data_IF_120845817557
#
_entry.id   IF_120845817557
#
_cell.length_a   1.000
_cell.length_b   1.000
_cell.length_c   1.000
_cell.angle_alpha   90.00
_cell.angle_beta   90.00
_cell.angle_gamma   90.00
#
_symmetry.space_group_name_H-M   'P 1'
#
loop_
_entity.id
_entity.type
_entity.pdbx_description
1 polymer ?
#
# COMPACT_ATOMS: atom_id res chain seq x y z
N UNK A 1 -4.10 -39.99 -4.29
CA UNK A 1 -3.08 -39.24 -5.16
C UNK A 1 -3.34 -37.25 -5.03
N UNK A 2 -3.25 -37.02 -4.17
CA UNK A 2 -3.44 -35.41 -4.07
C UNK A 2 -2.62 -34.97 -4.79
N UNK A 3 -2.76 -34.21 -6.31
CA UNK A 3 -2.57 -33.50 -6.65
C UNK A 3 -1.82 -31.93 -5.71
N UNK A 4 -0.83 -32.15 -5.09
CA UNK A 4 -0.38 -30.49 -5.02
C UNK A 4 -0.08 -30.12 -6.16
N UNK A 5 -1.04 -28.54 -6.51
CA UNK A 5 -0.67 -27.72 -7.05
C UNK A 5 0.19 -27.46 -6.78
N UNK A 6 1.49 -27.29 -7.91
CA UNK A 6 2.66 -26.35 -7.51
C UNK A 6 2.09 -24.69 -6.90
N UNK A 7 1.33 -24.49 -6.07
CA UNK A 7 0.70 -22.71 -5.70
C UNK A 7 2.26 -22.88 -4.43
N UNK A 8 3.28 -21.31 -5.42
CA UNK A 8 3.76 -21.02 -4.39
C UNK A 8 3.03 -19.93 -4.22
N UNK A 9 4.07 -18.85 -3.22
CA UNK A 9 3.85 -17.78 -2.25
C UNK A 9 3.37 -17.11 -2.53
N UNK A 10 3.17 -16.51 -3.97
CA UNK A 10 2.79 -15.77 -5.05
C UNK A 10 1.41 -15.92 -5.20
N UNK A 11 1.25 -17.32 -5.46
CA UNK A 11 -0.06 -17.79 -6.01
C UNK A 11 -1.02 -17.07 -4.82
N UNK A 12 -0.43 -17.77 -3.79
CA UNK A 12 -1.31 -17.65 -2.35
C UNK A 12 -1.41 -15.64 -2.64
N UNK A 13 -0.68 -15.22 -2.11
CA UNK A 13 -0.92 -13.89 -1.78
C UNK A 13 -1.97 -13.59 -2.71
N UNK A 14 -2.06 -13.53 -4.29
CA UNK A 14 -2.83 -13.05 -5.58
C UNK A 14 -4.17 -13.03 -4.90
N UNK A 15 -4.26 -14.84 -4.42
CA UNK A 15 -5.60 -15.59 -4.58
C UNK A 15 -5.90 -14.82 -3.07
N UNK A 16 -5.54 -14.86 -1.77
CA UNK A 16 -5.82 -14.12 -0.80
C UNK A 16 -6.64 -12.20 -1.26
N UNK A 17 -5.91 -12.00 -1.62
CA UNK A 17 -6.29 -10.11 -2.04
C UNK A 17 -7.35 -10.35 -3.17
N UNK A 18 -7.20 -11.63 -4.11
CA UNK A 18 -8.78 -10.94 -4.89
C UNK A 18 -9.78 -11.47 -4.37
N UNK A 19 -9.78 -12.69 -3.12
CA UNK A 19 -10.90 -12.98 -2.55
C UNK A 19 -11.35 -12.09 -1.38
N UNK A 20 -10.19 -10.95 -0.84
CA UNK A 20 -10.64 -9.75 -0.26
C UNK A 20 -11.32 -8.78 -1.36
N UNK A 21 -11.17 -8.89 -2.77
CA UNK A 21 -11.80 -7.44 -3.38
C UNK A 21 -13.04 -6.90 -3.19
N UNK A 22 -14.01 -7.63 -2.75
CA UNK A 22 -15.48 -7.67 -2.35
C UNK A 22 -15.74 -6.52 -1.31
N UNK A 23 -14.67 -6.71 -0.48
CA UNK A 23 -14.71 -6.04 0.81
C UNK A 23 -14.04 -4.81 1.03
N UNK A 24 -12.99 -4.82 0.41
CA UNK A 24 -11.45 -4.06 0.31
C UNK A 24 -11.69 -2.87 0.88
N UNK A 25 -12.62 -2.06 0.03
CA UNK A 25 -12.70 -0.35 0.25
C UNK A 25 -13.66 -0.20 1.43
N UNK A 26 -14.07 -1.21 2.41
CA UNK A 26 -15.06 -0.98 3.65
C UNK A 26 -14.70 -0.78 5.05
N UNK A 27 -12.94 -0.92 4.48
CA UNK A 27 -11.97 -0.49 5.41
C UNK A 27 -11.89 0.40 5.66
N UNK A 28 -11.39 1.18 6.31
CA UNK A 28 -10.68 2.81 6.96
C UNK A 28 -8.88 2.33 6.42
N UNK A 29 -8.80 3.38 5.43
CA UNK A 29 -7.31 3.23 5.04
C UNK A 29 -7.44 2.50 3.81
N UNK A 30 -8.13 2.20 3.48
CA UNK A 30 -8.40 1.14 1.98
C UNK A 30 -9.01 2.10 0.74
N UNK A 31 -9.97 3.43 1.57
CA UNK A 31 -10.81 3.60 0.33
C UNK A 31 -10.94 5.71 1.13
N UNK A 32 -10.86 6.28 0.62
CA UNK A 32 -11.05 7.73 1.03
C UNK A 32 -12.36 8.08 1.55
N UNK A 33 -13.05 7.93 2.90
CA UNK A 33 -13.66 8.07 3.35
C UNK A 33 -14.39 10.16 3.46
N UNK A 34 -13.82 10.82 3.58
CA UNK A 34 -13.49 12.34 3.65
C UNK A 34 -12.85 12.91 3.08
N UNK A 35 -13.40 14.21 2.90
CA UNK A 35 -12.35 15.85 2.25
C UNK A 35 -11.29 15.70 3.00
N UNK A 36 -10.78 15.51 4.16
CA UNK A 36 -9.68 16.10 5.12
C UNK A 36 -9.19 14.60 4.87
N UNK A 37 -9.43 14.01 4.60
CA UNK A 37 -8.29 12.72 4.25
C UNK A 37 -7.55 12.75 2.82
N UNK A 38 -8.61 13.29 2.01
CA UNK A 38 -8.12 13.53 0.49
C UNK A 38 -7.20 14.69 0.07
N UNK A 39 -7.65 15.75 1.13
CA UNK A 39 -6.63 16.68 1.60
C UNK A 39 -5.20 16.02 1.79
N UNK A 40 -5.32 15.48 3.00
CA UNK A 40 -4.07 15.31 3.57
C UNK A 40 -3.53 14.03 2.92
N UNK A 41 -4.12 13.69 1.95
CA UNK A 41 -3.04 12.27 0.87
C UNK A 41 -2.37 13.27 -0.35
N UNK A 42 -3.29 14.50 -0.79
CA UNK A 42 -2.83 15.23 -1.53
C UNK A 42 -1.64 15.83 -1.35
N UNK A 43 -1.56 16.45 -0.16
CA UNK A 43 -0.30 16.91 0.93
C UNK A 43 0.54 16.27 0.18
N UNK A 44 0.58 15.14 1.43
CA UNK A 44 1.38 13.90 0.90
C UNK A 44 2.12 13.96 -0.39
N UNK A 45 1.52 13.70 -1.64
CA UNK A 45 1.71 12.72 -3.06
C UNK A 45 2.33 14.33 -3.25
N UNK A 46 1.71 15.75 -3.41
CA UNK A 46 2.54 16.97 -4.21
C UNK A 46 3.44 17.35 -3.20
N UNK A 47 3.92 16.96 -1.98
CA UNK A 47 4.75 17.63 -1.11
C UNK A 47 6.51 16.43 -2.18
N UNK A 48 6.21 15.14 -2.15
CA UNK A 48 6.97 14.09 -2.33
C UNK A 48 7.60 14.16 -3.98
N UNK A 49 5.93 13.93 -4.84
CA UNK A 49 6.31 14.27 -6.19
C UNK A 49 6.27 15.49 -6.85
N UNK A 50 6.21 16.64 -6.15
CA UNK A 50 6.37 18.03 -7.07
C UNK A 50 4.53 17.82 -7.90
N UNK A 51 4.48 18.67 -8.71
CA UNK A 51 3.78 19.10 -9.81
C UNK A 51 4.03 18.22 -10.90
N UNK A 52 2.55 17.80 -11.54
CA UNK A 52 2.44 16.46 -11.89
C UNK A 52 2.61 17.19 -13.13
N UNK A 53 2.70 18.43 -14.32
CA UNK A 53 2.45 18.55 -15.22
C UNK A 53 2.84 17.31 -16.58
N UNK A 54 1.50 16.74 -16.32
CA UNK A 54 1.48 15.55 -17.53
C UNK A 54 2.52 14.42 -17.27
N UNK A 55 3.46 14.56 -16.30
CA UNK A 55 4.17 13.20 -15.91
C UNK A 55 3.24 11.75 -15.92
N UNK A 56 3.76 11.17 -16.28
CA UNK A 56 3.45 9.37 -16.66
C UNK A 56 3.78 8.81 -14.81
N UNK A 57 2.50 8.41 -14.27
CA UNK A 57 2.81 7.56 -13.28
C UNK A 57 2.72 6.18 -12.97
N UNK A 58 2.99 5.56 -12.31
CA UNK A 58 3.03 4.26 -12.23
C UNK A 58 2.44 3.80 -10.50
N UNK A 59 1.20 3.78 -10.44
CA UNK A 59 0.86 3.03 -9.25
C UNK A 59 0.56 1.53 -8.93
N UNK A 60 1.52 1.20 -8.32
CA UNK A 60 1.81 -0.34 -8.04
C UNK A 60 1.12 -1.06 -7.09
N UNK A 61 0.53 -2.57 -7.14
CA UNK A 61 -0.47 -2.81 -6.61
C UNK A 61 -1.19 -1.79 -5.97
N UNK A 62 -2.24 -1.36 -7.58
CA UNK A 62 -3.25 -0.22 -7.26
C UNK A 62 -4.30 -0.86 -6.54
N UNK A 63 -4.61 -1.78 -6.60
CA UNK A 63 -5.57 -2.52 -5.99
C UNK A 63 -7.12 -1.79 -6.41
N UNK A 64 -7.80 -1.51 -5.58
CA UNK A 64 -9.18 -0.46 -5.93
C UNK A 64 -9.32 0.33 -6.52
N UNK A 65 -7.71 0.89 -7.40
CA UNK A 65 -7.27 2.51 -7.56
C UNK A 65 -7.70 3.49 -6.65
N UNK A 66 -7.36 3.38 -5.70
CA UNK A 66 -7.73 4.48 -4.76
C UNK A 66 -6.36 5.58 -4.74
N UNK A 67 -5.33 5.21 -4.84
CA UNK A 67 -4.16 6.23 -4.98
C UNK A 67 -4.13 6.80 -6.37
N UNK A 68 -4.30 5.60 -7.39
CA UNK A 68 -4.42 6.25 -8.92
C UNK A 68 -5.67 7.40 -9.31
N UNK A 69 -6.89 7.21 -7.87
CA UNK A 69 -7.77 8.69 -8.24
C UNK A 69 -6.90 9.75 -7.57
N UNK A 70 -6.25 9.72 -6.50
CA UNK A 70 -5.48 10.58 -5.80
C UNK A 70 -4.26 11.16 -6.75
N UNK A 71 -3.65 10.22 -7.04
CA UNK A 71 -2.71 10.78 -8.89
C UNK A 71 -2.98 11.50 -9.67
N UNK A 72 -4.60 11.19 -10.15
CA UNK A 72 -5.16 11.58 -11.47
C UNK A 72 -5.71 13.31 -10.92
N UNK A 73 -6.43 13.43 -9.60
CA UNK A 73 -6.71 14.33 -8.90
C UNK A 73 -5.75 15.55 -9.38
N UNK A 74 -4.59 14.82 -9.16
CA UNK A 74 -3.26 16.50 -9.11
C UNK A 74 -3.07 16.39 -10.42
N UNK A 75 -3.46 15.51 -11.56
CA UNK A 75 -2.94 15.96 -13.26
C UNK A 75 -2.12 15.05 -13.25
N UNK A 76 -1.86 13.85 -12.74
CA UNK A 76 -0.54 13.08 -13.47
C UNK A 76 -1.55 12.26 -14.24
N UNK A 77 -0.51 11.77 -15.35
CA UNK A 77 -1.24 10.38 -16.23
C UNK A 77 -0.93 9.08 -15.56
N UNK A 78 -2.04 8.57 -15.08
CA UNK A 78 -2.07 7.60 -13.88
C UNK A 78 -1.93 6.01 -15.13
N UNK A 79 -1.14 4.73 -14.69
CA UNK A 79 -1.27 3.14 -14.88
C UNK A 79 -1.42 2.88 -13.63
N UNK A 80 -2.29 2.12 -13.61
CA UNK A 80 -2.39 1.43 -12.24
C UNK A 80 -2.24 -0.12 -12.65
N UNK A 81 -1.19 -0.80 -12.18
CA UNK A 81 -0.75 -2.50 -11.79
C UNK A 81 -1.37 -3.01 -10.76
N UNK A 82 -1.88 -4.13 -10.88
CA UNK A 82 -2.02 -5.03 -10.15
C UNK A 82 -2.14 -6.47 -10.47
N UNK A 83 -2.15 -7.53 -10.17
CA UNK A 83 -2.25 -8.60 -10.24
C UNK A 83 -3.62 -9.68 -10.00
N UNK A 84 -4.45 -8.53 -10.04
CA UNK A 84 -5.80 -8.95 -9.18
C UNK A 84 -6.73 -8.74 -10.06
N UNK A 85 -7.33 -9.39 -11.02
CA UNK A 85 -8.19 -9.10 -11.34
C UNK A 85 -9.68 -8.64 -10.87
N UNK A 86 -9.84 -9.30 -9.94
CA UNK A 86 -11.25 -8.34 -9.44
C UNK A 86 -11.16 -7.44 -8.23
N UNK A 87 -10.06 -7.12 -7.81
CA UNK A 87 -9.25 -5.15 -7.48
C UNK A 87 -9.64 -4.52 -8.63
N UNK A 88 -9.11 -4.69 -10.00
CA UNK A 88 -9.14 -4.07 -11.52
C UNK A 88 -10.14 -3.66 -12.00
N UNK A 89 -11.00 -4.91 -11.30
CA UNK A 89 -11.99 -4.71 -12.50
C UNK A 89 -13.12 -3.46 -11.73
N UNK A 90 -13.22 -3.73 -9.88
CA UNK A 90 -13.68 -2.34 -9.42
C UNK A 90 -12.93 -0.99 -9.69
N UNK A 91 -11.54 -1.04 -9.63
CA UNK A 91 -11.06 -0.08 -9.77
C UNK A 91 -11.30 0.88 -11.07
N UNK A 92 -11.09 -0.12 -12.36
CA UNK A 92 -12.21 0.26 -13.50
C UNK A 92 -13.32 0.87 -13.39
N UNK A 93 -14.29 0.24 -12.69
CA UNK A 93 -15.89 0.68 -12.07
C UNK A 93 -15.98 2.14 -11.70
N UNK A 94 -15.32 2.06 -10.54
CA UNK A 94 -15.04 3.65 -10.01
C UNK A 94 -14.18 4.43 -11.05
N UNK A 95 -13.27 4.52 -11.18
CA UNK A 95 -12.72 5.31 -12.79
C UNK A 95 -13.98 5.54 -13.73
N UNK A 96 -14.36 4.89 -14.32
CA UNK A 96 -15.92 4.71 -15.07
C UNK A 96 -17.08 5.99 -14.68
N UNK A 97 -17.45 5.94 -13.18
CA UNK A 97 -18.49 5.88 -12.68
C UNK A 97 -17.90 7.59 -12.51
N UNK A 98 -16.81 7.88 -11.93
CA UNK A 98 -16.14 9.13 -12.21
C UNK A 98 -15.60 9.99 -13.31
N UNK A 99 -15.76 9.21 -14.58
CA UNK A 99 -15.64 9.96 -15.56
C UNK A 99 -13.90 10.05 -15.89
N UNK A 100 -12.94 9.31 -15.44
CA UNK A 100 -11.74 9.14 -15.35
C UNK A 100 -11.22 8.02 -16.24
N UNK A 101 -9.58 8.88 -17.25
CA UNK A 101 -9.22 8.24 -17.94
C UNK A 101 -7.80 7.30 -17.30
N UNK A 102 -8.07 6.67 -16.37
CA UNK A 102 -7.06 5.96 -15.58
C UNK A 102 -7.17 4.79 -16.41
N UNK A 103 -5.64 4.07 -16.87
CA UNK A 103 -5.32 2.98 -17.61
C UNK A 103 -5.19 1.95 -16.43
N UNK A 104 -5.52 0.94 -16.66
CA UNK A 104 -5.77 -0.38 -14.98
C UNK A 104 -4.90 -1.45 -16.29
N UNK A 105 -3.89 -2.33 -15.21
CA UNK A 105 -3.48 -3.56 -16.26
C UNK A 105 -3.73 -4.40 -15.15
N UNK A 106 -3.51 -5.66 -15.68
CA UNK A 106 -3.08 -6.69 -15.19
C UNK A 106 -1.89 -6.92 -15.31
N UNK A 107 -1.22 -7.35 -14.10
CA UNK A 107 0.75 -7.38 -13.93
C UNK A 107 0.86 -7.68 -12.51
N UNK A 108 2.03 -8.20 -12.13
CA UNK A 108 2.88 -8.62 -11.14
C UNK A 108 3.84 -7.15 -10.75
N UNK A 109 4.19 -6.46 -10.00
CA UNK A 109 5.22 -6.04 -9.42
C UNK A 109 6.22 -5.87 -8.72
N UNK A 110 6.43 -7.40 -9.03
CA UNK A 110 7.98 -7.69 -9.10
C UNK A 110 8.51 -8.27 -10.80
N UNK A 111 7.65 -7.45 -11.53
CA UNK A 111 7.72 -8.27 -13.08
C UNK A 111 7.29 -7.39 -13.96
N UNK A 112 7.42 -6.22 -14.27
CA UNK A 112 6.67 -5.21 -14.78
C UNK A 112 6.70 -5.63 -16.30
N UNK A 113 5.60 -5.34 -17.39
CA UNK A 113 6.33 -5.73 -18.50
C UNK A 113 5.74 -4.46 -19.26
N UNK A 114 5.94 -3.11 -19.00
CA UNK A 114 6.65 -1.65 -19.47
C UNK A 114 7.98 -1.95 -19.98
N UNK A 115 8.38 -1.14 -20.56
CA UNK A 115 9.74 -0.81 -21.04
C UNK A 115 10.66 -0.22 -20.59
N UNK A 116 11.80 -0.53 -20.31
CA UNK A 116 12.87 0.67 -19.46
C UNK A 116 12.68 2.46 -19.63
N UNK A 117 12.57 2.82 -18.47
CA UNK A 117 12.25 4.62 -18.46
C UNK A 117 10.97 4.28 -19.04
N UNK A 118 9.96 4.19 -18.89
CA UNK A 118 8.86 4.33 -19.47
C UNK A 118 8.11 5.37 -18.05
N UNK A 119 8.06 5.39 -17.22
CA UNK A 119 7.58 6.65 -15.89
C UNK A 119 8.38 7.72 -14.93
N UNK A 120 7.64 8.87 -15.12
CA UNK A 120 8.43 9.66 -14.28
C UNK A 120 8.19 9.69 -12.88
N UNK A 121 7.20 8.44 -12.41
CA UNK A 121 7.49 8.07 -11.32
C UNK A 121 6.57 6.86 -10.75
N UNK A 122 7.18 6.02 -9.85
CA UNK A 122 6.26 5.00 -9.24
C UNK A 122 6.05 5.88 -7.93
N UNK A 123 4.53 5.31 -7.40
CA UNK A 123 4.33 4.89 -6.68
C UNK A 123 3.39 3.94 -6.12
N UNK A 124 3.64 3.56 -4.38
CA UNK A 124 2.93 1.88 -4.01
C UNK A 124 2.72 2.43 -2.71
N UNK A 125 1.38 1.47 -2.45
CA UNK A 125 0.82 1.22 -0.92
C UNK A 125 0.31 0.10 -0.30
N UNK A 126 1.02 0.15 0.87
CA UNK A 126 0.87 -1.20 1.22
C UNK A 126 1.58 -2.45 0.74
N UNK A 127 2.24 -2.45 0.18
CA UNK A 127 3.07 -3.44 -0.96
C UNK A 127 3.91 -3.99 -0.77
N UNK A 128 4.84 -3.42 0.12
CA UNK A 128 6.28 -3.88 0.25
C UNK A 128 6.32 -4.66 1.70
N UNK A 129 5.61 -4.58 2.77
CA UNK A 129 5.68 -5.86 3.61
C UNK A 129 5.60 -7.16 3.02
N UNK A 130 4.66 -7.30 2.00
CA UNK A 130 4.06 -8.38 1.23
C UNK A 130 5.01 -9.13 0.50
N UNK A 131 6.30 -8.43 -0.22
CA UNK A 131 6.98 -8.85 -0.93
C UNK A 131 7.93 -10.18 -0.92
N UNK A 132 7.95 -10.99 -1.60
CA UNK A 132 8.56 -12.49 -1.17
C UNK A 132 10.25 -11.83 -2.37
N UNK A 133 10.46 -11.29 -2.77
CA UNK A 133 11.61 -10.93 -3.30
C UNK A 133 11.99 -9.29 -3.74
N UNK A 134 12.59 -8.83 -2.40
CA UNK A 134 12.26 -7.03 -2.47
C UNK A 134 13.38 -6.77 -3.35
N UNK A 135 14.72 -7.31 -3.43
CA UNK A 135 15.91 -6.88 -4.37
C UNK A 135 15.70 -7.06 -5.95
N UNK A 136 15.05 -7.82 -6.09
CA UNK A 136 14.57 -8.27 -7.58
C UNK A 136 13.36 -7.20 -7.77
N UNK A 137 12.46 -6.78 -6.94
CA UNK A 137 11.08 -6.33 -7.07
C UNK A 137 11.87 -4.68 -7.33
N UNK A 138 13.26 -3.89 -6.37
CA UNK A 138 13.17 -2.87 -6.53
C UNK A 138 13.79 -2.72 -7.88
N UNK A 139 15.28 -3.80 -8.21
CA UNK A 139 15.70 -3.19 -9.75
C UNK A 139 14.81 -3.62 -10.15
N UNK A 140 13.79 -3.73 -10.68
CA UNK A 140 12.71 -3.74 -12.02
C UNK A 140 11.63 -2.56 -11.47
N UNK A 141 11.50 -1.86 -10.73
CA UNK A 141 11.15 -0.76 -10.17
C UNK A 141 12.47 0.83 -10.56
N UNK A 142 13.42 0.29 -10.20
CA UNK A 142 14.43 1.13 -10.93
C UNK A 142 14.60 0.95 -12.74
N UNK A 143 14.01 -0.02 -13.16
CA UNK A 143 14.82 -0.40 -14.57
C UNK A 143 13.55 0.56 -15.16
N UNK A 144 12.14 0.33 -14.70
CA UNK A 144 11.00 1.33 -15.55
C UNK A 144 10.95 2.82 -15.19
N UNK A 145 11.76 2.77 -14.02
CA UNK A 145 11.88 4.71 -14.10
C UNK A 145 12.59 4.93 -14.88
N UNK A 146 12.39 6.52 -15.43
CA UNK A 146 13.26 7.69 -16.13
C UNK A 146 14.36 7.79 -15.49
N UNK A 147 15.58 8.27 -15.64
CA UNK A 147 16.58 8.84 -15.11
C UNK A 147 16.20 10.38 -14.28
N UNK A 148 16.35 9.89 -13.00
CA UNK A 148 15.78 11.25 -12.23
C UNK A 148 14.49 10.93 -11.76
N UNK A 149 14.03 10.26 -12.19
CA UNK A 149 12.46 9.68 -11.41
C UNK A 149 12.43 8.77 -10.26
N UNK A 150 10.91 9.10 -9.79
CA UNK A 150 10.76 9.11 -8.43
C UNK A 150 10.00 7.85 -8.25
N UNK A 151 10.55 7.79 -7.08
CA UNK A 151 10.00 6.43 -6.27
C UNK A 151 9.45 6.98 -5.17
N UNK A 152 7.87 6.64 -4.70
CA UNK A 152 7.56 6.94 -3.40
C UNK A 152 6.59 5.55 -2.97
N UNK A 153 7.15 5.05 -1.54
CA UNK A 153 6.19 3.76 -1.23
C UNK A 153 5.97 4.72 0.43
N UNK A 154 4.57 4.24 0.41
CA UNK A 154 4.00 4.42 1.78
C UNK A 154 3.21 3.21 2.13
N UNK A 155 4.13 2.87 2.84
CA UNK A 155 3.86 1.88 3.72
C UNK A 155 4.13 1.41 5.20
N UNK A 156 4.16 0.48 6.03
CA UNK A 156 3.96 1.01 7.27
C UNK A 156 4.70 -1.12 8.33
N UNK A 157 5.07 -0.74 9.46
CA UNK A 157 5.58 -1.99 10.42
C UNK A 157 4.29 -2.50 10.58
N UNK A 158 3.82 -3.22 10.27
CA UNK A 158 2.41 -4.19 10.51
C UNK A 158 2.93 -5.58 11.12
N UNK A 159 4.11 -5.75 11.61
CA UNK A 159 4.33 -6.75 12.64
C UNK A 159 5.05 -5.82 13.67
N UNK A 160 5.79 -5.20 13.90
CA UNK A 160 6.06 -4.70 15.02
C UNK A 160 5.42 -3.29 15.65
N UNK A 161 4.58 -3.91 16.64
CA UNK A 161 4.06 -3.25 17.70
C UNK A 161 4.74 -2.61 18.41
N UNK A 162 4.62 -0.91 18.61
CA UNK A 162 5.35 -0.46 19.54
C UNK A 162 4.56 -0.07 20.60
N UNK A 163 5.68 0.10 21.76
CA UNK A 163 4.37 0.04 23.17
C UNK A 163 3.49 0.77 23.70
N UNK A 164 2.84 2.03 22.70
CA UNK A 164 1.61 2.39 22.89
C UNK A 164 0.62 1.54 22.28
N UNK A 165 0.99 1.30 20.76
CA UNK A 165 0.38 0.28 20.18
C UNK A 165 -0.27 -0.88 21.05
N UNK A 166 0.81 -1.84 21.13
CA UNK A 166 0.75 -2.59 22.33
C UNK A 166 -0.09 -2.34 23.61
N UNK A 167 -0.22 -1.41 23.95
CA UNK A 167 -0.47 -0.84 25.57
C UNK A 167 -2.94 -0.58 25.06
N UNK A 168 -2.77 -0.15 23.92
CA UNK A 168 -4.11 0.22 23.34
C UNK A 168 -4.86 -0.81 23.25
N UNK A 169 -3.78 -2.17 22.26
CA UNK A 169 -4.20 -2.84 21.95
C UNK A 169 -4.50 -4.14 23.68
N UNK A 170 -4.07 -4.16 24.60
CA UNK A 170 -4.81 -4.73 25.64
C UNK A 170 -5.55 -4.29 26.13
N UNK A 171 -5.92 -2.38 26.19
CA UNK A 171 -7.23 -1.96 26.22
C UNK A 171 -8.22 -2.65 25.83
N UNK A 172 -8.45 -2.27 24.78
CA UNK A 172 -9.07 -3.01 23.87
C UNK A 172 -9.65 -4.03 24.03
N UNK A 173 -8.70 -5.19 24.07
CA UNK A 173 -8.72 -7.20 24.36
C UNK A 173 -9.77 -6.85 25.70
N UNK A 174 -9.38 -5.67 26.67
CA UNK A 174 -10.26 -5.81 28.26
C UNK A 174 -11.78 -5.34 28.36
N UNK A 175 -11.48 -4.16 27.56
CA UNK A 175 -13.05 -3.45 27.50
C UNK A 175 -13.86 -4.53 26.61
N UNK A 176 -13.32 -5.25 25.65
CA UNK A 176 -14.20 -6.12 24.76
C UNK A 176 -14.93 -7.47 25.72
N UNK A 177 -13.65 -7.96 26.34
CA UNK A 177 -13.90 -9.25 27.18
C UNK A 177 -14.85 -8.36 28.74
N UNK A 178 -14.86 -7.08 28.89
CA UNK A 178 -16.31 -6.63 29.76
C UNK A 178 -17.42 -6.02 29.33
N UNK A 179 -17.12 -6.11 27.90
CA UNK A 179 -18.46 -5.64 27.51
C UNK A 179 -18.68 -4.55 27.38
N UNK A 180 -17.91 -3.84 27.36
CA UNK A 180 -17.63 -1.79 27.14
C UNK A 180 -17.06 -1.54 25.94
N UNK A 181 -16.69 -2.50 25.11
CA UNK A 181 -16.41 -2.29 23.45
C UNK A 181 -17.20 -2.59 23.02
N UNK A 182 -18.25 -2.60 22.08
CA UNK A 182 -18.87 -3.15 20.73
C UNK A 182 -17.46 -3.27 19.47
N UNK A 183 -17.71 -4.26 18.63
CA UNK A 183 -16.84 -4.25 17.56
C UNK A 183 -18.22 -3.75 16.48
N UNK A 184 -17.68 -2.57 16.21
CA UNK A 184 -18.63 -1.70 15.42
C UNK A 184 -17.74 -1.18 13.93
N UNK A 185 -16.76 -2.39 13.04
CA UNK A 185 -16.27 -2.32 11.92
C UNK A 185 -16.01 -3.83 10.81
N UNK A 186 -15.49 -3.35 10.09
CA UNK A 186 -15.97 -4.62 8.70
C UNK A 186 -14.42 -5.53 9.80
N UNK A 187 -14.56 -6.38 9.46
CA UNK A 187 -13.93 -7.89 10.17
C UNK A 187 -13.40 -8.86 9.41
N UNK A 188 -12.65 -9.07 9.15
CA UNK A 188 -11.65 -10.41 8.34
C UNK A 188 -12.40 -11.42 8.96
N UNK A 189 -13.02 -12.31 8.24
CA UNK A 189 -13.28 -13.57 8.83
C UNK A 189 -12.20 -14.31 8.97
N UNK A 190 -12.28 -15.64 10.12
CA UNK A 190 -11.48 -16.12 10.63
C UNK A 190 -10.25 -17.69 9.96
N UNK A 191 -11.07 -18.16 9.09
CA UNK A 191 -10.28 -18.32 7.65
C UNK A 191 -9.11 -17.27 6.90
N UNK A 192 -9.77 -15.79 6.68
CA UNK A 192 -8.90 -14.85 5.92
C UNK A 192 -7.68 -14.84 7.00
N UNK A 193 -8.09 -14.45 8.28
CA UNK A 193 -7.47 -13.84 9.00
C UNK A 193 -6.15 -14.97 9.41
N UNK A 194 -6.26 -16.10 9.32
CA UNK A 194 -5.57 -17.59 9.16
C UNK A 194 -4.66 -17.58 8.26
N UNK A 195 -5.21 -17.27 7.01
CA UNK A 195 -4.18 -17.26 5.87
C UNK A 195 -3.64 -16.30 5.83
N UNK A 196 -4.12 -15.09 6.39
CA UNK A 196 -3.25 -13.70 5.98
C UNK A 196 -1.58 -13.82 7.17
N UNK A 197 -2.26 -14.32 8.61
CA UNK A 197 -0.89 -14.74 9.09
C UNK A 197 0.17 -15.93 8.85
N UNK A 198 -0.34 -16.97 7.80
CA UNK A 198 0.23 -18.05 7.64
C UNK A 198 0.97 -17.52 6.52
N UNK A 199 0.63 -16.09 5.52
CA UNK A 199 1.71 -15.30 4.18
C UNK A 199 2.61 -14.78 4.95
N UNK A 200 2.32 -13.97 6.43
CA UNK A 200 3.26 -12.87 7.06
C UNK A 200 4.02 -13.78 7.72
N UNK A 201 4.50 -14.74 7.73
CA UNK A 201 4.70 -15.24 8.52
C UNK A 201 6.23 -15.83 7.17
N UNK A 202 5.66 -16.15 5.95
CA UNK A 202 6.68 -16.64 5.27
C UNK A 202 7.03 -15.17 3.98
N UNK A 203 6.73 -14.32 4.42
CA UNK A 203 7.10 -13.13 3.07
C UNK A 203 8.48 -12.22 3.85
N UNK A 204 9.33 -11.92 2.81
CA UNK A 204 10.62 -11.59 3.54
C UNK A 204 10.73 -10.31 4.48
N UNK A 205 9.80 -9.65 4.75
CA UNK A 205 9.12 -9.02 5.86
C UNK A 205 8.72 -9.80 6.58
N UNK A 206 8.81 -10.80 7.02
CA UNK A 206 8.35 -11.62 8.37
C UNK A 206 8.25 -11.31 9.64
N UNK A 207 9.19 -10.43 10.04
CA UNK A 207 10.04 -9.67 10.95
C UNK A 207 8.94 -8.28 11.49
N UNK A 208 8.63 -7.85 10.31
CA UNK A 208 8.36 -6.57 9.86
C UNK A 208 9.17 -5.66 8.97
N UNK A 209 8.47 -4.82 8.44
CA UNK A 209 9.09 -3.60 7.26
C UNK A 209 9.27 -2.24 8.28
N UNK A 210 10.21 -2.58 8.19
CA UNK A 210 11.05 -1.19 8.71
C UNK A 210 11.28 -0.17 8.19
N UNK A 211 11.29 0.76 8.55
CA UNK A 211 11.58 1.91 6.95
C UNK A 211 13.04 2.26 6.79
N UNK A 212 13.78 1.96 7.90
CA UNK A 212 14.92 2.16 7.78
C UNK A 212 15.99 0.43 7.18
N UNK A 213 15.39 -0.60 7.30
CA UNK A 213 15.05 -1.87 6.60
C UNK A 213 15.15 -1.71 5.08
N UNK A 214 14.06 -1.54 4.56
CA UNK A 214 13.50 -1.14 3.07
C UNK A 214 14.62 0.06 3.06
N UNK A 215 14.67 1.45 3.34
CA UNK A 215 15.55 2.41 2.76
C UNK A 215 16.93 1.29 2.37
N UNK A 216 17.82 0.49 3.07
CA UNK A 216 19.03 -0.23 2.90
C UNK A 216 18.75 -1.15 2.01
N UNK A 217 17.90 -1.48 1.29
CA UNK A 217 17.39 -2.75 0.53
C UNK A 217 17.13 -1.54 -1.35
N UNK A 218 16.61 -0.15 -0.94
CA UNK A 218 16.39 0.58 -1.75
C UNK A 218 17.68 1.23 -2.30
N UNK A 219 18.70 1.07 -1.38
CA UNK A 219 20.19 1.74 -1.69
C UNK A 219 21.54 0.40 -2.61
N UNK A 220 21.13 -0.45 -1.89
CA UNK A 220 21.87 -1.62 -2.58
C UNK A 220 21.03 -1.96 -4.14
N UNK A 221 19.83 -1.60 -4.19
CA UNK A 221 18.61 -1.65 -5.24
C UNK A 221 19.46 0.03 -6.28
N UNK A 222 20.46 0.31 -6.15
CA UNK A 222 21.37 1.66 -6.70
C UNK A 222 20.22 2.92 -6.59
N UNK A 223 19.01 2.90 -6.13
CA UNK A 223 17.96 4.08 -5.56
C UNK A 223 19.11 5.33 -4.93
N UNK A 224 18.65 6.32 -5.30
CA UNK A 224 19.48 7.77 -4.74
C UNK A 224 18.58 8.99 -3.81
N UNK A 225 18.59 9.89 -3.33
CA UNK A 225 18.12 10.42 -2.48
C UNK A 225 17.31 10.07 -1.85
N UNK A 226 17.32 8.68 -0.77
CA UNK A 226 16.51 8.47 -0.01
C UNK A 226 16.28 9.07 1.18
N UNK A 227 14.83 9.52 1.36
CA UNK A 227 14.47 10.06 2.64
C UNK A 227 13.22 9.43 3.26
N UNK A 228 13.57 9.27 4.28
CA UNK A 228 12.08 8.60 5.50
C UNK A 228 11.26 9.93 6.27
N UNK A 229 10.18 9.96 5.64
CA UNK A 229 8.95 11.12 6.18
C UNK A 229 7.97 10.38 7.29
N UNK A 230 7.66 10.28 8.24
CA UNK A 230 7.02 9.96 9.11
C UNK A 230 6.03 10.29 9.18
N UNK A 231 5.62 11.40 8.94
CA UNK A 231 4.69 13.19 9.24
C UNK A 231 3.16 12.45 8.78
N UNK A 232 3.32 11.34 8.70
CA UNK A 232 1.92 10.81 7.91
C UNK A 232 0.40 11.10 9.31
N UNK A 233 0.56 11.31 10.30
CA UNK A 233 -0.49 11.90 11.62
C UNK A 233 -1.73 12.65 11.05
N UNK A 234 -1.51 13.17 9.77
CA UNK A 234 -2.69 14.18 9.29
C UNK A 234 -3.64 12.76 8.71
N UNK A 235 -3.26 11.95 7.73
CA UNK A 235 -3.77 10.99 7.17
C UNK A 235 -4.28 10.06 8.03
N UNK A 236 -3.45 9.45 9.47
CA UNK A 236 -4.20 8.84 10.29
C UNK A 236 -5.00 9.06 11.34
N UNK A 237 -4.93 10.63 11.52
CA UNK A 237 -6.14 11.35 12.52
C UNK A 237 -7.69 11.27 11.36
N UNK A 238 -7.30 11.64 10.39
CA UNK A 238 -8.58 11.44 9.14
C UNK A 238 -9.56 10.01 9.36
N UNK A 239 -8.33 9.18 8.98
CA UNK A 239 -8.83 7.92 9.04
C UNK A 239 -9.05 7.01 10.20
N UNK A 240 -8.47 7.91 11.27
CA UNK A 240 -9.45 7.39 12.78
C UNK A 240 -10.67 7.91 13.54
N UNK A 241 -10.91 8.67 12.73
CA UNK A 241 -12.58 9.28 12.84
C UNK A 241 -13.16 8.25 12.40
N UNK A 242 -12.95 7.16 11.47
CA UNK A 242 -14.03 6.33 10.55
C UNK A 242 -13.79 4.54 11.29
N UNK A 243 -13.02 5.20 12.44
CA UNK A 243 -12.68 4.20 13.17
C UNK A 243 -13.24 3.74 14.79
N UNK A 244 -13.83 2.91 15.66
CA UNK A 244 -13.90 2.74 17.06
C UNK A 244 -12.70 3.26 17.66
N UNK A 245 -13.03 3.99 18.73
CA UNK A 245 -12.07 5.02 18.95
C UNK A 245 -10.84 4.55 19.75
N UNK A 246 -10.34 3.46 20.22
CA UNK A 246 -9.61 2.53 20.67
C UNK A 246 -8.20 1.95 19.03
N UNK A 247 -9.36 1.73 18.35
CA UNK A 247 -8.42 1.54 17.04
C UNK A 247 -7.89 3.12 16.25
N UNK A 248 -9.25 3.70 16.27
CA UNK A 248 -8.25 4.92 15.88
C UNK A 248 -6.99 5.87 16.49
N UNK A 249 -7.13 5.68 17.82
CA UNK A 249 -5.74 6.36 18.68
C UNK A 249 -4.76 5.16 18.11
N UNK A 250 -4.98 4.01 18.13
CA UNK A 250 -3.68 2.93 18.17
C UNK A 250 -3.32 3.63 16.58
N UNK A 251 -4.32 3.66 15.71
CA UNK A 251 -3.82 3.79 14.02
C UNK A 251 -3.09 5.53 14.48
N UNK A 252 -2.88 6.13 15.21
CA UNK A 252 -2.13 7.32 15.02
C UNK A 252 -0.60 7.07 15.94
N UNK A 253 -0.45 6.11 16.59
CA UNK A 253 0.87 5.54 16.99
C UNK A 253 1.92 4.04 16.01
N UNK A 254 0.59 4.32 15.36
CA UNK A 254 1.38 2.85 14.08
C UNK A 254 2.81 3.69 13.72
N UNK A 255 3.72 2.32 13.50
CA UNK A 255 5.02 2.58 12.74
C UNK A 255 4.57 2.40 11.10
N UNK A 256 4.47 4.07 10.82
CA UNK A 256 4.17 4.12 9.29
C UNK A 256 5.37 5.24 8.63
N UNK A 257 4.97 5.12 7.61
CA UNK A 257 6.11 5.80 6.58
C UNK A 257 6.04 6.54 5.31
N UNK A 258 6.11 7.23 4.35
CA UNK A 258 6.41 6.99 3.52
C UNK A 258 8.30 7.32 2.98
N UNK A 259 8.45 6.61 2.07
CA UNK A 259 9.79 6.55 1.72
C UNK A 259 9.71 7.15 0.36
N UNK A 260 10.63 8.17 -0.12
CA UNK A 260 11.12 8.95 -1.37
C UNK A 260 12.70 8.63 -1.94
N UNK A 261 12.53 7.95 -3.26
CA UNK A 261 13.99 8.01 -3.62
C UNK A 261 13.95 8.20 -5.09
N UNK A 262 15.07 8.31 -5.56
CA UNK A 262 15.01 8.84 -7.06
C UNK A 262 16.18 7.22 -7.68
N UNK A 263 15.51 7.57 -8.80
CA UNK A 263 16.72 7.09 -9.79
C UNK A 263 18.04 8.21 -10.29
N UNK A 264 18.76 7.64 -9.71
CA UNK A 264 19.98 8.29 -10.38
C UNK A 264 19.88 9.13 -11.84
N UNK A 265 20.08 10.04 -12.22
CA UNK A 265 20.46 10.87 -13.67
C UNK A 265 21.58 9.66 -13.99
N UNK A 266 20.96 9.75 -16.01
CA UNK A 266 22.48 9.12 -16.15
C UNK A 266 23.86 10.28 -16.48
#
# INVERSE_FOLDING_TARGET
MTVRGNFDLRDEIQAFWSDRAASFDDFPGHEIFSERERRAWHDLLSRHLGPAAGRGVLDLASGTGVVSHLLDDLGFRVTGLDWSEPMLERARRKAADRGRAIAFRLGDAERILEADESFDAIVTRHLVWTLVDPAACFAEWLRVLKPGGMLLIVDGDFVGQGAGERLLMRIEAFARRHGLARDRGPALSAELAGRHRSILSRVHFSGGARAEDVAALLAEASFAGITVDRRLGAIHRAQGRHMPLLKGLARQVQHRYAIRATKPPI
#
